data_IF_420853213449
#
_entry.id   IF_420853213449
#
_cell.length_a   1.000
_cell.length_b   1.000
_cell.length_c   1.000
_cell.angle_alpha   90.00
_cell.angle_beta   90.00
_cell.angle_gamma   90.00
#
_symmetry.space_group_name_H-M   'P 1'
#
loop_
_entity.id
_entity.type
_entity.pdbx_description
1 polymer ?
#
# COMPACT_ATOMS: atom_id res chain seq x y z
N UNK A 1 -12.23 0.88 -16.92
CA UNK A 1 -12.74 1.38 -15.32
C UNK A 1 -14.01 0.41 -15.31
N UNK A 2 -13.88 -0.16 -14.13
CA UNK A 2 -15.28 -0.91 -13.47
C UNK A 2 -16.68 -0.25 -13.48
N UNK A 3 -17.96 -0.45 -13.95
CA UNK A 3 -19.21 0.59 -13.81
C UNK A 3 -19.70 0.36 -12.80
N UNK A 4 -20.40 1.85 -12.51
CA UNK A 4 -20.75 2.02 -11.31
C UNK A 4 -21.76 0.47 -10.64
N UNK A 5 -22.90 0.51 -11.61
CA UNK A 5 -24.02 -0.74 -11.26
C UNK A 5 -23.10 -2.18 -11.00
N UNK A 6 -22.01 -2.54 -11.73
CA UNK A 6 -21.44 -3.96 -11.35
C UNK A 6 -20.96 -3.36 -10.36
N UNK A 7 -20.08 -2.51 -9.75
CA UNK A 7 -19.44 -2.35 -8.66
C UNK A 7 -20.44 -2.59 -7.32
N UNK A 8 -22.03 -1.77 -7.25
CA UNK A 8 -22.90 -1.97 -6.44
C UNK A 8 -23.72 -2.80 -6.04
N UNK A 9 -23.46 -3.97 -7.63
CA UNK A 9 -24.24 -5.21 -7.20
C UNK A 9 -23.12 -6.21 -6.87
N UNK A 10 -21.52 -5.95 -6.96
CA UNK A 10 -20.74 -6.86 -6.26
C UNK A 10 -20.59 -6.49 -4.99
N UNK A 11 -20.61 -5.26 -4.17
CA UNK A 11 -20.44 -4.88 -2.75
C UNK A 11 -22.19 -5.36 -2.26
N UNK A 12 -23.49 -5.37 -2.93
CA UNK A 12 -24.44 -5.90 -1.95
C UNK A 12 -24.49 -7.20 -1.94
N UNK A 13 -23.75 -8.11 -2.83
CA UNK A 13 -23.25 -10.00 -2.87
C UNK A 13 -22.84 -10.05 -1.68
N UNK A 14 -21.26 -8.96 -1.49
CA UNK A 14 -20.39 -9.50 -0.58
C UNK A 14 -20.86 -9.11 0.67
N UNK A 15 -21.99 -8.27 1.32
CA UNK A 15 -22.65 -8.45 1.96
C UNK A 15 -23.52 -9.09 2.74
N UNK A 16 -24.57 -9.83 1.46
CA UNK A 16 -25.25 -11.03 1.45
C UNK A 16 -24.70 -11.89 2.08
N UNK A 17 -23.30 -12.41 1.34
CA UNK A 17 -22.65 -13.87 1.76
C UNK A 17 -22.24 -13.12 3.17
N UNK A 18 -21.60 -12.33 3.58
CA UNK A 18 -21.04 -11.89 4.77
C UNK A 18 -22.44 -12.09 5.79
N UNK A 19 -23.55 -11.56 5.47
CA UNK A 19 -24.64 -11.76 6.54
C UNK A 19 -25.33 -13.69 7.04
N UNK A 20 -25.13 -13.91 5.65
CA UNK A 20 -25.49 -15.45 5.60
C UNK A 20 -24.23 -16.15 6.10
N UNK A 21 -23.26 -15.70 6.13
CA UNK A 21 -21.66 -16.87 6.65
C UNK A 21 -21.61 -16.18 8.12
N UNK A 22 -22.41 -15.23 8.64
CA UNK A 22 -22.35 -14.41 10.02
C UNK A 22 -20.70 -13.83 10.07
N UNK A 23 -20.05 -13.19 9.20
CA UNK A 23 -19.09 -12.39 8.82
C UNK A 23 -19.07 -11.07 9.51
N UNK A 24 -18.43 -11.10 10.36
CA UNK A 24 -18.12 -9.97 11.53
C UNK A 24 -18.02 -8.16 10.87
N UNK A 25 -16.47 -8.48 9.64
CA UNK A 25 -16.18 -7.14 8.98
C UNK A 25 -15.87 -7.46 7.63
N UNK A 26 -16.33 -6.48 6.89
CA UNK A 26 -15.99 -6.26 5.33
C UNK A 26 -14.71 -5.20 4.97
N UNK A 27 -13.98 -5.86 4.55
CA UNK A 27 -13.24 -4.58 3.52
C UNK A 27 -13.45 -4.51 2.27
N UNK A 28 -13.72 -3.45 2.08
CA UNK A 28 -13.93 -2.95 0.64
C UNK A 28 -12.44 -2.40 -0.18
N UNK A 29 -11.37 -3.21 -0.84
CA UNK A 29 -11.11 -3.04 -1.27
C UNK A 29 -10.92 -2.12 -2.64
N UNK A 30 -10.03 -0.80 -2.79
CA UNK A 30 -10.29 -0.64 -3.91
C UNK A 30 -8.73 -0.79 -4.59
N UNK A 31 -8.86 -1.61 -6.08
CA UNK A 31 -7.60 -2.08 -6.18
C UNK A 31 -7.52 -1.52 -7.45
N UNK A 32 -6.02 -1.72 -8.38
CA UNK A 32 -5.85 -1.76 -9.77
C UNK A 32 -4.43 -1.36 -9.74
N UNK A 33 -4.11 -0.69 -11.16
CA UNK A 33 -2.39 -0.65 -11.00
C UNK A 33 -2.46 0.81 -10.05
N UNK A 34 -3.23 1.65 -10.29
CA UNK A 34 -2.97 2.99 -9.55
C UNK A 34 -5.03 3.62 -9.29
N UNK A 35 -5.37 3.36 -7.87
CA UNK A 35 -7.02 3.29 -8.07
C UNK A 35 -7.44 4.92 -7.87
N UNK A 36 -6.25 5.84 -7.61
CA UNK A 36 -6.85 6.97 -7.65
C UNK A 36 -6.81 7.68 -8.79
N UNK A 37 -6.58 7.01 -10.05
CA UNK A 37 -6.59 7.64 -11.37
C UNK A 37 -8.18 7.63 -11.46
N UNK A 38 -9.05 6.67 -11.11
CA UNK A 38 -10.31 7.23 -11.05
C UNK A 38 -10.98 7.51 -9.93
N UNK A 39 -10.18 8.31 -9.03
CA UNK A 39 -11.03 9.30 -7.76
C UNK A 39 -12.43 9.42 -7.78
N UNK A 40 -12.74 9.93 -8.80
CA UNK A 40 -14.44 10.13 -9.04
C UNK A 40 -15.05 8.92 -8.65
N UNK A 41 -14.49 8.11 -9.20
CA UNK A 41 -15.25 6.61 -9.08
C UNK A 41 -15.58 5.87 -7.77
N UNK A 42 -14.24 6.15 -7.11
CA UNK A 42 -13.91 6.01 -5.95
C UNK A 42 -15.23 6.59 -5.02
N UNK A 43 -14.72 8.19 -5.49
CA UNK A 43 -15.85 8.67 -4.44
C UNK A 43 -17.43 8.38 -4.51
N UNK A 44 -17.41 8.47 -5.91
CA UNK A 44 -19.43 7.74 -6.22
C UNK A 44 -19.91 6.64 -5.44
N UNK A 45 -18.81 5.25 -5.81
CA UNK A 45 -18.86 4.35 -4.83
C UNK A 45 -19.12 4.16 -3.21
N UNK A 46 -18.13 5.23 -2.59
CA UNK A 46 -18.28 5.30 -1.27
C UNK A 46 -19.28 6.19 -0.84
N UNK A 47 -19.90 7.23 -1.21
CA UNK A 47 -20.66 7.93 -1.06
C UNK A 47 -22.18 6.70 -1.07
N UNK A 48 -22.68 6.34 -2.28
CA UNK A 48 -23.04 5.25 -2.40
C UNK A 48 -23.32 4.47 -1.47
N UNK A 49 -21.98 3.59 -0.86
CA UNK A 49 -21.97 2.72 -0.15
C UNK A 49 -22.45 3.41 1.50
N UNK A 50 -21.84 4.68 1.60
CA UNK A 50 -22.41 5.20 2.97
C UNK A 50 -23.65 6.04 3.23
N UNK A 51 -24.35 5.60 2.18
CA UNK A 51 -25.74 6.17 2.19
C UNK A 51 -26.91 5.03 2.38
N UNK A 52 -25.81 3.64 2.47
CA UNK A 52 -26.88 2.30 2.49
C UNK A 52 -26.78 1.84 4.72
N UNK A 53 -27.64 1.40 4.55
CA UNK A 53 -27.65 0.39 6.05
C UNK A 53 -26.89 -1.27 5.39
N UNK A 54 -25.84 -1.61 6.40
CA UNK A 54 -25.13 -2.74 5.77
C UNK A 54 -25.06 -3.90 7.20
N UNK A 55 -25.28 -5.01 7.36
CA UNK A 55 -25.74 -6.05 7.92
C UNK A 55 -24.44 -6.23 8.60
N UNK A 56 -23.18 -5.73 8.43
CA UNK A 56 -21.79 -6.33 8.63
C UNK A 56 -21.47 -4.85 8.61
N UNK A 57 -20.02 -4.74 9.97
CA UNK A 57 -19.15 -3.41 9.93
C UNK A 57 -18.13 -3.62 8.82
N UNK A 58 -17.65 -2.60 8.02
CA UNK A 58 -16.71 -2.21 6.92
C UNK A 58 -15.83 -1.23 7.00
N UNK A 59 -14.81 -1.39 6.29
CA UNK A 59 -13.83 -0.06 5.84
C UNK A 59 -13.55 -0.48 4.48
N UNK A 60 -13.81 1.08 4.24
CA UNK A 60 -12.75 1.40 2.77
C UNK A 60 -11.50 1.50 2.55
N UNK A 61 -10.76 0.54 1.59
CA UNK A 61 -9.13 0.49 1.59
C UNK A 61 -8.74 0.65 0.02
N UNK A 62 -7.63 1.83 0.33
CA UNK A 62 -6.91 1.71 -0.89
C UNK A 62 -5.68 1.73 -0.78
N UNK A 63 -4.82 1.29 -1.48
CA UNK A 63 -3.53 1.35 -1.39
C UNK A 63 -2.74 2.01 -2.88
N UNK A 64 -2.26 3.20 -2.96
CA UNK A 64 -1.63 4.12 -3.35
C UNK A 64 -0.43 4.29 -3.95
N UNK A 65 0.26 4.32 -4.80
CA UNK A 65 1.99 4.80 -4.61
C UNK A 65 2.06 6.26 -4.51
N UNK A 66 0.70 7.00 -4.43
CA UNK A 66 0.69 8.74 -3.43
C UNK A 66 0.76 9.52 -4.23
N UNK A 67 1.51 9.61 -5.59
CA UNK A 67 1.66 10.50 -6.56
C UNK A 67 0.07 11.56 -7.17
N UNK A 68 -0.81 10.80 -6.59
CA UNK A 68 -2.00 11.90 -6.96
C UNK A 68 -2.74 12.14 -5.78
N UNK A 69 -2.47 11.76 -4.71
CA UNK A 69 -2.49 11.96 -3.30
C UNK A 69 -2.57 13.89 -2.91
N UNK A 70 -3.16 14.71 -3.53
CA UNK A 70 -2.71 16.27 -3.43
C UNK A 70 -4.47 16.86 -3.74
N UNK A 71 -4.99 18.47 -3.55
CA UNK A 71 -5.55 18.77 -3.76
C UNK A 71 -7.27 18.42 -3.13
N UNK A 72 -8.32 18.32 -3.90
CA UNK A 72 -9.22 17.34 -3.47
C UNK A 72 -9.31 15.93 -3.35
N UNK A 73 -8.57 15.58 -3.75
CA UNK A 73 -7.95 14.08 -3.01
C UNK A 73 -7.84 14.00 -1.88
N UNK A 74 -7.00 15.05 -1.26
CA UNK A 74 -6.27 15.26 -0.03
C UNK A 74 -7.51 15.70 0.72
N UNK A 75 -8.34 16.65 0.45
CA UNK A 75 -9.48 16.67 1.07
C UNK A 75 -10.89 15.79 1.48
N UNK A 76 -10.89 15.20 0.19
CA UNK A 76 -11.74 14.06 0.62
C UNK A 76 -11.37 13.06 1.18
N UNK A 77 -10.44 12.73 1.16
CA UNK A 77 -9.78 11.80 2.19
C UNK A 77 -9.80 11.96 3.73
N UNK A 78 -9.29 13.43 4.14
CA UNK A 78 -9.42 13.68 5.41
C UNK A 78 -10.64 14.04 5.62
N UNK A 79 -12.14 14.37 5.24
CA UNK A 79 -12.98 14.74 5.26
C UNK A 79 -13.42 13.08 6.14
N UNK A 80 -13.18 12.07 5.30
CA UNK A 80 -13.56 10.81 5.46
C UNK A 80 -12.67 9.72 5.71
N UNK A 81 -11.60 10.22 6.25
CA UNK A 81 -10.48 9.18 6.90
C UNK A 81 -10.75 8.09 7.93
N UNK A 82 -11.91 8.11 8.50
CA UNK A 82 -12.60 7.16 9.59
C UNK A 82 -13.15 6.34 8.83
N UNK A 83 -13.66 6.12 7.36
CA UNK A 83 -14.42 5.42 6.95
C UNK A 83 -13.93 4.95 5.53
N UNK A 84 -11.89 5.88 5.22
CA UNK A 84 -11.55 5.60 4.13
C UNK A 84 -10.03 5.56 4.73
N UNK A 85 -9.31 3.91 4.63
CA UNK A 85 -8.17 4.15 5.00
C UNK A 85 -7.22 4.08 3.38
N UNK A 86 -6.19 4.58 3.64
CA UNK A 86 -4.95 4.32 2.47
C UNK A 86 -4.03 4.22 3.37
N UNK A 87 -3.68 3.15 2.12
CA UNK A 87 -2.39 2.52 2.76
C UNK A 87 -1.09 3.01 1.36
N UNK A 88 0.28 3.34 1.70
CA UNK A 88 1.15 3.79 0.95
C UNK A 88 2.24 2.75 0.54
N UNK A 89 2.19 2.73 -0.94
CA UNK A 89 3.23 2.10 -1.74
C UNK A 89 4.92 2.97 -1.74
N UNK A 90 5.81 2.61 -0.36
CA UNK A 90 7.17 3.18 -0.65
C UNK A 90 8.16 1.76 -0.37
N UNK A 91 9.43 2.31 -1.13
CA UNK A 91 10.06 0.97 -1.52
C UNK A 91 11.48 1.32 -0.87
N UNK A 92 11.32 1.70 0.40
CA UNK A 92 12.60 1.98 0.92
C UNK A 92 12.99 3.71 1.18
N UNK A 93 14.47 3.76 0.78
CA UNK A 93 15.35 4.87 0.61
C UNK A 93 14.62 5.46 -0.62
N UNK A 94 14.64 7.19 -1.10
CA UNK A 94 14.47 8.07 -2.28
C UNK A 94 15.07 7.38 -3.24
N UNK A 95 16.22 6.89 -3.14
CA UNK A 95 16.96 5.61 -4.11
C UNK A 95 16.58 4.98 -4.79
N UNK A 96 16.16 3.77 -3.91
CA UNK A 96 15.20 2.35 -4.03
C UNK A 96 13.72 2.85 -4.29
N UNK A 97 13.48 3.73 -4.23
CA UNK A 97 11.71 3.73 -4.47
C UNK A 97 11.68 4.36 -5.92
N UNK A 98 12.83 5.48 -6.85
CA UNK A 98 12.92 5.85 -7.79
C UNK A 98 13.38 4.82 -8.81
N UNK A 99 14.40 4.27 -8.08
CA UNK A 99 14.71 2.62 -9.31
C UNK A 99 13.50 2.14 -9.54
N UNK A 100 12.43 1.16 -8.45
CA UNK A 100 11.46 0.87 -8.48
C UNK A 100 10.33 1.01 -9.78
N UNK A 101 9.98 2.59 -8.91
CA UNK A 101 8.99 3.47 -9.22
C UNK A 101 9.21 4.57 -10.05
N UNK A 102 9.62 4.51 -11.10
CA UNK A 102 9.94 5.45 -12.23
C UNK A 102 10.43 7.14 -11.60
N UNK A 103 11.24 7.16 -10.70
CA UNK A 103 11.40 8.16 -10.28
C UNK A 103 10.04 9.36 -9.59
N UNK A 104 9.23 8.64 -8.98
CA UNK A 104 8.06 9.15 -7.96
C UNK A 104 8.53 9.48 -6.69
N UNK A 105 9.17 9.39 -6.22
CA UNK A 105 9.61 9.72 -4.24
C UNK A 105 9.20 11.17 -4.25
N UNK A 106 9.72 12.08 -4.70
CA UNK A 106 9.41 13.54 -4.81
C UNK A 106 7.99 14.13 -4.96
N UNK A 107 7.29 13.25 -5.37
CA UNK A 107 5.78 13.51 -5.89
C UNK A 107 5.20 12.85 -4.92
N UNK A 108 5.12 11.82 -3.68
CA UNK A 108 5.02 11.98 -2.50
C UNK A 108 4.52 12.79 -1.10
N UNK A 109 3.68 13.09 -0.84
CA UNK A 109 4.14 14.12 0.47
C UNK A 109 3.60 12.70 1.94
N UNK A 110 4.93 12.31 1.57
CA UNK A 110 4.96 11.37 2.53
C UNK A 110 4.61 11.50 4.27
N UNK A 111 4.70 13.12 4.67
CA UNK A 111 4.13 13.30 5.98
C UNK A 111 2.88 13.36 6.03
N UNK A 112 1.90 13.66 5.38
CA UNK A 112 0.64 13.44 4.49
C UNK A 112 0.04 12.44 5.52
N UNK A 113 0.84 11.03 4.66
CA UNK A 113 0.40 9.61 5.25
C UNK A 113 0.65 9.19 7.15
N UNK A 114 1.76 9.51 7.02
CA UNK A 114 2.26 9.42 8.48
C UNK A 114 1.12 10.12 9.11
N UNK A 115 0.60 11.49 8.97
CA UNK A 115 0.19 12.10 10.05
C UNK A 115 -1.67 11.68 10.18
N UNK A 116 -1.91 11.07 9.32
CA UNK A 116 -3.19 10.62 9.08
C UNK A 116 -3.47 9.31 9.42
N UNK A 117 -2.42 8.20 8.99
CA UNK A 117 -2.93 6.86 8.89
C UNK A 117 -1.42 5.97 9.89
N UNK A 118 -0.90 6.52 10.93
CA UNK A 118 0.22 6.44 11.45
C UNK A 118 0.60 4.88 11.41
N UNK A 119 -0.92 4.20 11.94
CA UNK A 119 -0.77 2.93 12.31
C UNK A 119 -0.79 2.24 10.65
N UNK A 120 -0.85 2.70 9.50
CA UNK A 120 -0.77 1.89 8.48
C UNK A 120 0.15 1.50 7.31
N UNK A 121 0.56 0.11 7.90
CA UNK A 121 1.89 -0.16 6.93
C UNK A 121 2.02 -0.04 6.07
N UNK A 122 3.52 0.47 5.49
CA UNK A 122 4.03 0.89 4.08
C UNK A 122 3.99 -0.83 3.09
N UNK A 123 3.65 -0.55 2.32
CA UNK A 123 3.80 -1.65 1.09
C UNK A 123 5.08 -1.10 0.42
N UNK A 124 6.23 -2.34 0.88
CA UNK A 124 7.60 -2.06 0.04
C UNK A 124 7.71 -3.50 -0.97
N UNK A 125 7.93 -2.78 -2.22
CA UNK A 125 8.49 -4.05 -2.78
C UNK A 125 9.59 -4.67 -3.33
N UNK A 126 10.70 -5.12 -2.51
CA UNK A 126 11.68 -5.25 -3.01
C UNK A 126 12.12 -6.33 -4.31
N UNK A 127 13.52 -5.79 -5.00
CA UNK A 127 13.57 -6.62 -6.41
C UNK A 127 15.53 -7.00 -6.16
N UNK A 128 15.60 -7.70 -7.28
CA UNK A 128 16.84 -7.43 -7.38
C UNK A 128 17.49 -6.51 -7.49
N UNK A 129 17.77 -5.42 -8.20
CA UNK A 129 18.33 -4.16 -7.95
C UNK A 129 18.46 -3.65 -6.80
N UNK A 130 17.64 -3.81 -5.47
CA UNK A 130 17.22 -3.10 -4.62
C UNK A 130 17.46 -4.25 -3.03
N UNK A 131 17.70 -5.32 -3.62
CA UNK A 131 17.50 -6.46 -2.35
C UNK A 131 19.10 -5.89 -1.34
N UNK A 132 20.35 -5.46 -1.97
CA UNK A 132 21.09 -5.42 -0.97
C UNK A 132 21.10 -4.33 -0.26
N UNK A 133 20.40 -3.13 -0.04
CA UNK A 133 19.69 -2.15 0.48
C UNK A 133 18.17 -2.96 1.65
N UNK A 134 18.02 -3.50 1.39
CA UNK A 134 16.69 -3.94 1.67
C UNK A 134 16.79 -3.58 3.36
N UNK A 135 17.68 -3.87 4.50
CA UNK A 135 18.23 -3.32 5.51
C UNK A 135 17.65 -2.13 5.47
N UNK A 136 18.83 -1.37 5.07
CA UNK A 136 18.48 0.92 4.83
C UNK A 136 17.29 1.07 4.44
N UNK A 137 16.63 0.76 3.60
CA UNK A 137 15.00 0.72 2.98
C UNK A 137 14.14 0.50 4.22
N UNK A 138 13.86 -0.95 4.95
CA UNK A 138 13.05 -0.58 5.63
C UNK A 138 13.68 0.31 6.80
N UNK A 139 14.83 0.25 7.49
CA UNK A 139 15.49 1.23 9.03
C UNK A 139 14.58 3.07 8.07
N UNK A 140 15.13 2.96 7.15
CA UNK A 140 14.45 4.53 6.69
C UNK A 140 12.62 4.95 6.83
N UNK A 141 12.36 3.69 6.36
CA UNK A 141 10.82 3.46 6.43
C UNK A 141 10.49 3.85 8.08
N UNK A 142 11.17 3.23 8.95
CA UNK A 142 10.46 3.29 10.24
C UNK A 142 11.52 4.60 10.77
N UNK A 143 12.83 5.31 10.18
CA UNK A 143 13.15 6.71 10.32
C UNK A 143 11.49 7.84 9.92
N UNK A 144 11.00 7.41 9.05
CA UNK A 144 10.40 8.79 8.51
C UNK A 144 8.74 8.81 9.67
N UNK A 145 8.72 7.22 10.51
CA UNK A 145 7.86 7.13 11.49
C UNK A 145 6.60 6.57 10.87
N UNK A 146 6.66 5.63 10.05
CA UNK A 146 6.10 4.46 10.08
C UNK A 146 5.96 3.46 10.74
N UNK A 147 4.89 2.50 11.43
CA UNK A 147 5.01 2.03 12.48
C UNK A 147 5.19 0.31 11.84
N UNK A 148 4.96 0.22 10.90
CA UNK A 148 4.57 -1.11 9.58
C UNK A 148 5.38 -0.91 8.58
N UNK A 149 6.20 -1.79 7.71
CA UNK A 149 6.26 -2.21 6.59
C UNK A 149 6.21 -3.62 6.47
N UNK A 150 5.16 -3.93 5.60
CA UNK A 150 4.94 -4.95 4.58
C UNK A 150 5.85 -5.12 3.21
N UNK A 151 6.77 -6.46 3.54
CA UNK A 151 7.84 -6.58 2.43
C UNK A 151 7.15 -7.40 1.53
N UNK A 152 7.02 -7.43 0.04
CA UNK A 152 6.62 -8.61 -0.62
C UNK A 152 7.58 -8.35 -1.73
N UNK A 153 8.19 -9.43 -2.18
CA UNK A 153 9.51 -10.01 -2.95
C UNK A 153 8.66 -9.10 -4.70
N UNK A 154 9.19 -8.79 -5.63
CA UNK A 154 8.83 -8.69 -6.55
C UNK A 154 8.66 -9.99 -7.49
N UNK A 155 7.46 -10.19 -8.38
CA UNK A 155 6.83 -11.38 -9.07
C UNK A 155 7.75 -10.96 -10.42
N UNK A 156 7.82 -12.38 -11.23
CA UNK A 156 8.27 -12.27 -12.21
C UNK A 156 9.59 -11.69 -13.07
N UNK A 157 10.14 -11.26 -12.04
CA UNK A 157 11.73 -10.72 -11.86
C UNK A 157 12.27 -12.26 -11.92
N UNK A 158 13.82 -12.43 -12.40
CA UNK A 158 14.98 -13.27 -12.06
C UNK A 158 15.25 -12.93 -10.73
N UNK A 159 15.52 -13.99 -9.97
CA UNK A 159 16.12 -13.44 -8.68
C UNK A 159 17.70 -14.39 -8.36
N UNK A 160 18.13 -14.78 -9.23
CA UNK A 160 19.27 -15.28 -9.89
C UNK A 160 20.69 -14.22 -10.21
N UNK A 161 20.04 -13.70 -10.50
CA UNK A 161 20.65 -11.98 -11.49
C UNK A 161 20.67 -11.16 -10.49
N UNK A 162 21.74 -10.18 -10.86
CA UNK A 162 21.40 -8.65 -10.53
C UNK A 162 21.24 -8.06 -11.81
N UNK A 163 20.74 -6.72 -11.88
CA UNK A 163 20.13 -5.58 -12.72
C UNK A 163 21.07 -5.64 -14.34
N UNK A 164 22.24 -6.35 -13.54
CA UNK A 164 23.47 -6.14 -15.05
C UNK A 164 23.40 -7.65 -15.99
N UNK A 165 22.71 -8.73 -15.49
CA UNK A 165 22.88 -10.04 -15.17
C UNK A 165 23.72 -10.76 -15.12
N UNK A 166 24.67 -10.21 -13.91
CA UNK A 166 25.19 -11.23 -13.07
C UNK A 166 24.69 -12.25 -12.15
N UNK A 167 25.35 -13.04 -11.93
CA UNK A 167 24.51 -14.01 -11.21
C UNK A 167 24.56 -13.74 -9.68
N UNK A 168 24.15 -13.40 -9.10
CA UNK A 168 23.63 -13.33 -7.27
C UNK A 168 23.25 -14.83 -6.40
N UNK A 169 23.75 -14.75 -4.87
CA UNK A 169 23.83 -15.69 -4.24
C UNK A 169 22.21 -14.84 -3.42
N UNK A 170 21.16 -14.68 -4.11
CA UNK A 170 19.71 -13.87 -3.26
C UNK A 170 19.57 -14.31 -1.80
N UNK A 171 19.87 -15.79 -1.90
CA UNK A 171 19.87 -16.13 -0.11
C UNK A 171 20.44 -15.41 1.15
N UNK A 172 22.22 -15.50 0.17
CA UNK A 172 22.91 -14.97 1.19
C UNK A 172 22.78 -13.88 1.47
N UNK A 173 22.62 -12.87 0.62
CA UNK A 173 22.18 -11.40 0.59
C UNK A 173 21.10 -11.01 1.44
N UNK A 174 19.64 -11.89 0.95
CA UNK A 174 18.45 -11.66 2.15
C UNK A 174 19.06 -12.27 3.31
N UNK A 175 19.85 -13.01 3.90
CA UNK A 175 20.28 -12.98 4.79
C UNK A 175 21.03 -12.85 5.86
N UNK A 176 21.60 -11.44 5.26
CA UNK A 176 22.92 -10.29 5.71
C UNK A 176 22.29 -9.45 5.91
N UNK A 177 20.91 -9.25 4.91
CA UNK A 177 20.22 -7.88 5.45
C UNK A 177 19.04 -8.40 6.59
N UNK A 178 18.55 -9.59 6.99
CA UNK A 178 17.82 -9.92 7.96
C UNK A 178 18.64 -9.21 8.93
N UNK A 179 19.95 -10.08 8.94
CA UNK A 179 20.94 -10.34 10.14
C UNK A 179 21.25 -8.45 10.65
N UNK A 180 21.54 -7.34 9.65
CA UNK A 180 21.29 -6.03 9.90
C UNK A 180 20.09 -5.53 10.94
N UNK A 181 18.99 -5.64 10.23
CA UNK A 181 17.60 -5.44 10.95
C UNK A 181 17.33 -6.29 11.97
N UNK A 182 17.77 -7.30 12.31
CA UNK A 182 17.78 -8.05 13.73
C UNK A 182 18.49 -6.85 14.70
N UNK A 183 19.65 -6.93 14.58
CA UNK A 183 20.90 -5.98 15.28
C UNK A 183 20.19 -4.32 15.42
N UNK A 184 19.71 -3.73 14.55
CA UNK A 184 18.87 -2.36 14.41
C UNK A 184 17.41 -2.85 15.71
N UNK A 185 16.69 -3.32 15.25
CA UNK A 185 15.58 -3.88 16.34
C UNK A 185 15.91 -4.22 17.58
N UNK A 186 17.13 -4.85 17.58
CA UNK A 186 17.77 -4.85 19.17
C UNK A 186 17.91 -3.36 20.04
N UNK A 187 18.32 -2.77 19.05
CA UNK A 187 18.28 -1.17 19.54
C UNK A 187 17.08 -0.09 19.99
N UNK A 188 16.14 -0.77 19.25
CA UNK A 188 15.03 0.25 19.77
C UNK A 188 14.20 -0.22 20.64
#
# INVERSE_FOLDING_TARGET
LMPLNIAQSGIKSTFERAKKEQIDYVEILFHGGEPFIAFQRIKDICEWLWAQEWPTKYICYATTNGTLIHNEVKEWLMKNKERFIVGLSLDGTREMHNRNRSNSYDKIDIPFFIENWPEQGVKMTPSPGTLKSLAEGVIHIHELGFSRNNCTFACGVAWDKDEFGKAIDYQQILQEQLMKLAIYLSLI
#
